data_IF_452402548769
#
_entry.id   IF_452402548769
#
_cell.length_a   1.000
_cell.length_b   1.000
_cell.length_c   1.000
_cell.angle_alpha   90.00
_cell.angle_beta   90.00
_cell.angle_gamma   90.00
#
_symmetry.space_group_name_H-M   'P 1'
#
loop_
_entity.id
_entity.type
_entity.pdbx_description
1 polymer ?
#
# COMPACT_ATOMS: atom_id res chain seq x y z
N UNK A 1 -17.26 5.17 15.67
CA UNK A 1 -16.86 3.65 14.90
C UNK A 1 -16.50 2.90 15.60
N UNK A 2 -17.35 1.24 15.80
CA UNK A 2 -16.85 0.39 16.48
C UNK A 2 -15.81 -0.04 16.68
N UNK A 3 -15.02 -0.46 17.54
CA UNK A 3 -13.48 -0.87 17.65
C UNK A 3 -12.89 -1.51 16.76
N UNK A 4 -13.74 -3.14 16.43
CA UNK A 4 -13.37 -3.93 15.39
C UNK A 4 -13.27 -3.13 13.97
N UNK A 5 -14.39 -2.40 13.77
CA UNK A 5 -14.20 -1.42 12.66
C UNK A 5 -12.90 -0.53 12.21
N UNK A 6 -12.15 0.04 13.17
CA UNK A 6 -10.93 0.28 12.98
C UNK A 6 -9.67 -0.11 13.26
N UNK A 7 -9.92 -1.57 13.81
CA UNK A 7 -8.50 -2.41 13.80
C UNK A 7 -8.64 -3.28 12.43
N UNK A 8 -10.03 -3.15 11.66
CA UNK A 8 -10.19 -3.79 10.05
C UNK A 8 -9.36 -2.37 9.29
N UNK A 9 -9.63 -1.24 9.69
CA UNK A 9 -9.13 -0.59 8.61
C UNK A 9 -7.80 -0.62 8.96
N UNK A 10 -7.11 -0.69 10.11
CA UNK A 10 -5.59 -0.74 10.67
C UNK A 10 -4.86 -1.32 9.94
N UNK A 11 -5.16 -3.03 9.37
CA UNK A 11 -4.79 -3.94 9.08
C UNK A 11 -4.68 -3.34 7.03
N UNK A 12 -6.07 -3.39 6.83
CA UNK A 12 -6.10 -2.83 5.57
C UNK A 12 -4.99 -1.68 5.13
N UNK A 13 -5.03 -0.73 6.09
CA UNK A 13 -3.68 0.54 5.90
C UNK A 13 -2.66 0.04 5.28
N UNK A 14 -1.69 -1.28 6.45
CA UNK A 14 -0.75 -1.89 6.23
C UNK A 14 -0.34 -2.52 5.11
N UNK A 15 -1.81 -3.18 4.33
CA UNK A 15 -1.63 -4.32 3.47
C UNK A 15 -0.78 -3.73 1.82
N UNK A 16 -0.62 -2.59 1.34
CA UNK A 16 -0.05 -2.45 0.37
C UNK A 16 1.13 -2.22 0.59
N UNK A 17 1.68 -1.20 1.79
CA UNK A 17 3.28 -0.97 2.37
C UNK A 17 3.44 -2.57 2.58
N UNK A 18 3.08 -3.36 3.01
CA UNK A 18 3.63 -5.04 3.26
C UNK A 18 3.91 -5.51 1.74
N UNK A 19 2.75 -5.60 0.94
CA UNK A 19 2.62 -5.62 -0.69
C UNK A 19 3.62 -5.73 -1.53
N UNK A 20 3.95 -3.91 -1.22
CA UNK A 20 5.12 -2.99 -1.37
C UNK A 20 6.61 -3.92 -1.25
N UNK A 21 7.08 -4.21 0.21
CA UNK A 21 8.00 -4.90 1.00
C UNK A 21 8.33 -6.41 -0.16
N UNK A 22 7.03 -6.92 0.03
CA UNK A 22 7.04 -8.44 -0.54
C UNK A 22 7.74 -8.44 -1.84
N UNK A 23 6.88 -7.15 -3.12
CA UNK A 23 7.02 -6.79 -4.56
C UNK A 23 8.31 -6.70 -4.82
N UNK A 24 9.28 -5.74 -3.56
CA UNK A 24 10.52 -5.49 -3.96
C UNK A 24 11.71 -6.66 -3.52
N UNK A 25 11.43 -7.28 -2.43
CA UNK A 25 12.10 -8.90 -2.29
C UNK A 25 11.87 -9.62 -3.46
N UNK A 26 10.85 -9.87 -4.10
CA UNK A 26 10.29 -10.67 -5.15
C UNK A 26 11.42 -10.23 -6.46
N UNK A 27 11.48 -9.08 -6.36
CA UNK A 27 12.11 -8.33 -7.77
C UNK A 27 13.62 -8.38 -7.72
N UNK A 28 14.36 -8.25 -6.67
CA UNK A 28 15.52 -8.32 -6.14
C UNK A 28 16.20 -9.20 -6.34
N UNK A 29 15.18 -10.82 -5.91
CA UNK A 29 15.59 -12.41 -6.23
C UNK A 29 15.53 -12.66 -7.72
N UNK A 30 14.19 -12.06 -8.45
CA UNK A 30 14.02 -12.28 -9.65
C UNK A 30 15.29 -11.69 -10.38
N UNK A 31 16.14 -10.75 -9.93
CA UNK A 31 17.19 -9.59 -10.75
C UNK A 31 18.27 -10.58 -10.44
N UNK A 32 18.75 -11.37 -9.28
CA UNK A 32 19.68 -11.43 -8.87
C UNK A 32 20.06 -13.03 -9.52
N UNK A 33 18.47 -13.97 -9.52
CA UNK A 33 18.80 -15.17 -10.04
C UNK A 33 19.09 -14.36 -11.80
N UNK A 34 18.06 -13.73 -12.62
CA UNK A 34 18.70 -13.55 -13.64
C UNK A 34 19.86 -13.14 -14.10
N UNK A 35 20.87 -12.35 -13.33
CA UNK A 35 22.27 -11.96 -13.60
C UNK A 35 23.28 -13.18 -13.19
N UNK A 36 22.44 -14.42 -12.08
CA UNK A 36 23.21 -15.53 -11.88
C UNK A 36 23.51 -16.15 -13.14
N UNK A 37 22.26 -16.77 -14.28
CA UNK A 37 22.16 -17.19 -15.57
C UNK A 37 23.00 -16.90 -16.62
N UNK A 38 22.74 -14.99 -16.73
CA UNK A 38 24.15 -14.49 -17.42
C UNK A 38 25.37 -14.88 -17.56
N UNK A 39 25.77 -14.58 -16.01
CA UNK A 39 26.99 -14.98 -15.64
C UNK A 39 27.62 -16.35 -15.77
N UNK A 40 26.48 -17.65 -15.60
CA UNK A 40 26.83 -18.72 -15.77
C UNK A 40 27.20 -19.70 -17.25
N UNK A 41 26.09 -18.89 -18.24
CA UNK A 41 26.03 -19.31 -19.38
C UNK A 41 26.20 -18.60 -20.68
N UNK A 42 26.85 -17.26 -20.12
CA UNK A 42 27.58 -15.99 -21.37
C UNK A 42 26.85 -15.73 -22.33
N UNK A 43 25.32 -16.56 -22.60
CA UNK A 43 24.18 -15.86 -23.17
C UNK A 43 22.86 -16.67 -22.56
N UNK A 44 21.89 -15.84 -21.96
CA UNK A 44 20.30 -16.40 -21.79
C UNK A 44 20.37 -17.65 -23.12
N UNK A 45 20.46 -18.72 -22.85
CA UNK A 45 20.06 -19.87 -23.96
C UNK A 45 18.88 -20.24 -23.25
N UNK A 46 17.73 -19.44 -24.56
CA UNK A 46 16.75 -19.65 -24.28
C UNK A 46 16.25 -19.17 -23.68
N UNK A 47 14.99 -18.35 -23.65
CA UNK A 47 14.05 -17.49 -22.65
C UNK A 47 13.25 -18.76 -21.74
N UNK A 48 14.15 -19.34 -20.94
CA UNK A 48 12.93 -20.70 -20.20
C UNK A 48 11.33 -20.46 -20.44
N UNK A 49 10.68 -20.85 -20.09
CA UNK A 49 9.38 -21.16 -19.53
C UNK A 49 9.47 -20.20 -17.98
N UNK A 50 10.12 -20.50 -17.02
CA UNK A 50 10.83 -20.51 -15.55
C UNK A 50 10.75 -18.67 -15.87
N UNK A 51 11.38 -18.45 -16.60
CA UNK A 51 11.70 -16.41 -16.19
C UNK A 51 11.03 -16.09 -16.93
N UNK A 52 9.96 -15.95 -18.26
CA UNK A 52 9.05 -15.67 -18.50
C UNK A 52 7.51 -16.00 -17.41
N UNK A 53 7.86 -17.16 -16.70
CA UNK A 53 6.61 -16.98 -15.32
C UNK A 53 7.00 -15.83 -14.24
N UNK A 54 8.68 -15.70 -14.19
CA UNK A 54 9.09 -14.70 -13.01
C UNK A 54 8.56 -13.96 -13.77
N UNK A 55 8.65 -13.39 -14.93
CA UNK A 55 8.27 -11.40 -15.07
C UNK A 55 6.72 -11.50 -15.17
N UNK A 56 6.16 -12.32 -15.76
CA UNK A 56 4.49 -12.55 -15.63
C UNK A 56 3.95 -12.61 -14.19
N UNK A 57 4.40 -12.96 -12.99
CA UNK A 57 4.52 -12.75 -11.70
C UNK A 57 4.55 -11.44 -11.07
N UNK A 58 6.00 -10.98 -11.80
CA UNK A 58 6.64 -9.39 -11.39
C UNK A 58 5.33 -8.56 -12.01
N UNK A 59 4.76 -8.68 -13.10
CA UNK A 59 3.37 -7.78 -13.90
C UNK A 59 2.48 -7.73 -13.23
N UNK A 60 1.78 -8.99 -13.16
CA UNK A 60 0.04 -9.17 -12.23
C UNK A 60 0.71 -8.84 -10.77
N UNK A 61 2.17 -9.06 -10.20
CA UNK A 61 1.58 -8.69 -9.11
C UNK A 61 1.70 -6.76 -8.64
N UNK A 62 2.24 -6.05 -9.99
CA UNK A 62 2.68 -5.10 -9.69
C UNK A 62 1.06 -4.26 -10.41
N UNK A 63 0.94 -4.65 -10.99
CA UNK A 63 -0.49 -4.07 -11.33
C UNK A 63 -1.88 -4.53 -10.30
N UNK A 64 -2.13 -5.48 -9.28
CA UNK A 64 -2.43 -5.71 -8.33
C UNK A 64 -2.31 -5.04 -7.19
N UNK A 65 -0.96 -4.89 -6.75
CA UNK A 65 -0.36 -3.62 -6.04
C UNK A 65 -0.84 -2.41 -6.11
N UNK A 66 -1.02 -1.88 -7.45
CA UNK A 66 -1.03 -0.47 -7.84
C UNK A 66 -2.41 -0.51 -7.61
N UNK A 67 -3.64 -1.55 -8.32
CA UNK A 67 -5.01 -1.31 -8.08
C UNK A 67 -6.00 -1.41 -6.34
N UNK A 68 -4.98 -2.12 -5.50
CA UNK A 68 -5.16 -2.20 -4.00
C UNK A 68 -4.78 -1.24 -3.65
N UNK A 69 -3.37 -0.70 -3.55
CA UNK A 69 -2.82 0.51 -3.20
C UNK A 69 -3.93 2.07 -4.19
N UNK A 70 -4.59 2.39 -4.38
CA UNK A 70 -5.13 3.22 -5.66
C UNK A 70 -6.47 3.12 -4.88
N UNK A 71 -7.57 1.69 -4.54
CA UNK A 71 -8.67 1.16 -3.99
C UNK A 71 -8.25 1.97 -2.59
N UNK A 72 -7.19 1.91 -1.87
CA UNK A 72 -7.14 2.20 -0.39
C UNK A 72 -6.82 3.78 -0.39
N UNK A 73 -6.30 4.57 -1.19
CA UNK A 73 -6.29 5.78 -1.37
C UNK A 73 -7.55 6.27 -1.76
N UNK A 74 -8.32 5.46 -2.44
CA UNK A 74 -9.63 6.50 -2.40
C UNK A 74 -10.37 6.53 -1.23
N UNK A 75 -10.47 5.45 -0.50
CA UNK A 75 -11.34 4.87 0.67
C UNK A 75 -10.91 6.00 1.76
N UNK A 76 -9.52 6.31 1.59
CA UNK A 76 -8.83 7.36 2.91
C UNK A 76 -8.97 8.90 2.71
N UNK A 77 -8.80 8.70 1.14
CA UNK A 77 -9.51 10.14 0.42
C UNK A 77 -10.85 10.55 0.85
N UNK A 78 -11.50 9.66 0.65
CA UNK A 78 -13.10 9.60 0.73
C UNK A 78 -13.51 10.31 2.20
N UNK A 79 -12.56 9.03 2.95
CA UNK A 79 -12.83 9.00 4.40
C UNK A 79 -12.42 10.45 5.51
N UNK A 80 -10.97 11.14 4.89
CA UNK A 80 -10.66 12.63 5.03
C UNK A 80 -12.17 13.53 4.54
N UNK A 81 -11.99 13.35 3.68
CA UNK A 81 -13.59 14.61 3.28
C UNK A 81 -15.08 14.35 3.94
N UNK A 82 -15.19 13.22 4.01
CA UNK A 82 -16.53 13.45 5.23
C UNK A 82 -16.18 12.95 6.69
N UNK A 83 -15.18 13.21 7.38
CA UNK A 83 -14.90 13.11 8.44
C UNK A 83 -14.55 15.03 9.20
N UNK A 84 -15.97 15.22 10.51
CA UNK A 84 -15.74 16.49 10.67
C UNK A 84 -15.12 16.71 11.48
N UNK A 85 -13.88 16.01 12.28
CA UNK A 85 -13.60 15.99 13.05
C UNK A 85 -12.07 17.12 12.43
N UNK A 86 -12.34 16.95 10.83
CA UNK A 86 -11.00 17.19 10.24
C UNK A 86 -11.35 18.69 9.75
N UNK A 87 -10.53 19.78 9.98
CA UNK A 87 -10.92 21.14 9.37
C UNK A 87 -10.16 21.08 7.51
N UNK A 88 -10.69 22.00 7.37
CA UNK A 88 -10.24 22.53 5.54
C UNK A 88 -8.97 22.11 5.37
N UNK A 89 -7.69 22.93 5.80
CA UNK A 89 -6.95 23.28 5.41
C UNK A 89 -5.69 21.74 5.69
N UNK A 90 -6.45 20.66 6.87
CA UNK A 90 -5.96 19.65 7.45
C UNK A 90 -6.28 18.73 6.20
N UNK A 91 -7.92 18.92 6.29
CA UNK A 91 -8.41 17.46 4.80
C UNK A 91 -7.63 17.48 3.49
N UNK A 92 -6.99 18.84 3.08
CA UNK A 92 -6.06 19.30 2.05
C UNK A 92 -4.33 18.55 2.18
N UNK A 93 -4.35 19.04 3.53
CA UNK A 93 -2.93 17.94 3.69
C UNK A 93 -2.66 16.69 3.59
N UNK A 94 -3.95 16.26 4.12
CA UNK A 94 -4.18 14.94 3.78
C UNK A 94 -4.43 14.00 3.01
N UNK A 95 -4.95 14.77 1.83
CA UNK A 95 -5.22 14.43 0.13
C UNK A 95 -4.04 14.73 -0.79
N UNK A 96 -3.39 15.76 -0.01
CA UNK A 96 -2.17 15.96 -0.87
C UNK A 96 -0.95 14.75 -0.45
N UNK A 97 -0.50 14.46 1.02
CA UNK A 97 -0.25 13.37 1.65
C UNK A 97 -0.26 11.78 1.01
N UNK A 98 -1.45 11.87 0.66
CA UNK A 98 -2.11 10.64 -0.17
C UNK A 98 -1.39 10.36 -1.34
N UNK A 99 -1.72 11.25 -2.09
CA UNK A 99 -1.15 10.97 -3.41
C UNK A 99 0.30 10.71 -3.65
N UNK A 100 1.00 11.91 -2.86
CA UNK A 100 2.31 12.15 -2.87
C UNK A 100 3.03 10.99 -2.34
N UNK A 101 2.82 10.77 -1.01
CA UNK A 101 3.64 10.19 -0.24
C UNK A 101 3.06 8.39 -0.58
N UNK A 102 1.61 8.45 -0.81
CA UNK A 102 1.26 6.93 -1.33
C UNK A 102 0.82 6.17 -0.07
N UNK A 103 1.30 5.02 -0.17
CA UNK A 103 1.19 4.11 0.71
C UNK A 103 1.85 4.54 2.52
N UNK A 104 2.51 5.11 2.19
CA UNK A 104 3.10 5.06 3.82
C UNK A 104 1.93 5.77 4.98
N UNK A 105 1.36 6.39 4.27
CA UNK A 105 0.04 7.84 4.54
C UNK A 105 -0.67 6.83 5.11
N UNK A 106 -1.18 6.20 4.51
CA UNK A 106 -2.83 5.69 5.26
C UNK A 106 -2.41 4.59 6.46
N UNK A 107 -1.34 4.43 6.87
CA UNK A 107 -1.17 3.86 8.41
C UNK A 107 -1.32 4.65 9.61
N UNK A 108 -0.26 6.04 8.58
CA UNK A 108 -0.06 7.07 9.42
C UNK A 108 -1.67 7.99 9.99
N UNK A 109 -2.27 7.99 8.72
CA UNK A 109 -3.85 8.30 8.91
C UNK A 109 -4.32 7.84 10.05
N UNK A 110 -4.51 6.67 9.50
CA UNK A 110 -5.39 5.14 10.50
C UNK A 110 -4.64 5.73 11.93
N UNK A 111 -3.45 5.78 12.63
CA UNK A 111 -3.54 6.01 13.57
C UNK A 111 -3.91 7.47 14.14
N UNK A 112 -3.79 8.49 13.45
CA UNK A 112 -4.11 9.85 14.03
C UNK A 112 -5.50 9.88 13.98
N UNK A 113 -5.86 9.63 12.89
CA UNK A 113 -7.36 10.24 12.58
C UNK A 113 -8.48 9.07 12.87
N UNK A 114 -8.33 7.67 13.03
CA UNK A 114 -9.02 6.60 12.98
C UNK A 114 -9.38 5.90 14.36
N UNK A 115 -8.15 5.87 14.41
CA UNK A 115 -7.45 5.71 15.88
C UNK A 115 -7.70 6.04 17.57
N UNK A 116 -7.03 7.24 17.46
CA UNK A 116 -7.10 7.91 18.32
C UNK A 116 -8.08 9.02 18.16
N UNK A 117 -9.12 8.95 17.31
CA UNK A 117 -10.28 9.87 17.40
C UNK A 117 -10.91 9.85 18.41
N UNK A 118 -10.95 10.50 19.39
CA UNK A 118 -12.13 10.54 20.58
C UNK A 118 -13.67 9.62 19.86
N UNK A 119 -14.01 8.72 20.90
CA UNK A 119 -14.94 8.34 20.36
C UNK A 119 -16.12 9.59 20.77
N UNK A 120 -17.01 10.08 20.00
CA UNK A 120 -17.97 11.22 20.21
C UNK A 120 -18.57 10.31 21.37
N UNK A 121 -18.73 10.55 22.92
CA UNK A 121 -19.06 9.68 23.69
C UNK A 121 -19.54 11.33 24.32
N UNK A 122 -20.74 11.61 24.29
CA UNK A 122 -21.21 12.92 24.84
C UNK A 122 -21.17 12.81 26.62
N UNK A 123 -20.74 12.48 26.58
CA UNK A 123 -20.30 12.34 28.46
C UNK A 123 -19.29 12.84 28.57
N UNK A 124 -18.22 13.52 28.21
CA UNK A 124 -17.25 13.95 28.74
C UNK A 124 -16.84 15.59 28.00
N UNK A 125 -17.78 16.14 27.46
CA UNK A 125 -17.65 17.75 27.25
C UNK A 125 -18.50 18.76 28.62
#
# INVERSE_FOLDING_TARGET
MSRGKKILLGIISFIPLLLFIIYLVTMVAFIIGFVREVDLHGEPQDFPFGEAAGIVTLIVSSVLLGLLSLGVMVYFIVHAINNPLINRDERIIWILVFVFVGMVTFPVYWYLRIWRSPDANPSTA
#
